data_IF_290104454969
#
_entry.id   IF_290104454969
#
_cell.length_a   1.000
_cell.length_b   1.000
_cell.length_c   1.000
_cell.angle_alpha   90.00
_cell.angle_beta   90.00
_cell.angle_gamma   90.00
#
_symmetry.space_group_name_H-M   'P 1'
#
loop_
_entity.id
_entity.type
_entity.pdbx_description
1 polymer ?
#
# COMPACT_ATOMS: atom_id res chain seq x y z
N UNK A 1 7.80 -56.79 -38.22
CA UNK A 1 6.32 -56.26 -37.39
C UNK A 1 6.88 -55.66 -36.34
N UNK A 2 7.65 -55.82 -35.65
CA UNK A 2 8.42 -54.91 -34.71
C UNK A 2 8.66 -52.99 -34.35
N UNK A 3 9.34 -53.21 -36.12
CA UNK A 3 9.76 -51.96 -36.61
C UNK A 3 8.77 -50.69 -37.05
N UNK A 4 7.64 -51.22 -37.63
CA UNK A 4 6.53 -50.67 -37.32
C UNK A 4 5.81 -49.59 -36.46
N UNK A 5 5.61 -50.56 -35.42
CA UNK A 5 5.54 -50.64 -34.44
C UNK A 5 6.08 -49.07 -33.25
N UNK A 6 7.06 -49.24 -34.00
CA UNK A 6 8.77 -48.24 -33.15
C UNK A 6 8.01 -46.71 -33.59
N UNK A 7 8.10 -46.71 -35.19
CA UNK A 7 8.50 -45.23 -35.21
C UNK A 7 6.75 -44.95 -35.59
N UNK A 8 6.06 -45.55 -35.71
CA UNK A 8 4.26 -44.90 -35.28
C UNK A 8 4.36 -44.44 -33.77
N UNK A 9 5.66 -45.12 -32.62
CA UNK A 9 5.21 -44.52 -31.45
C UNK A 9 6.09 -43.39 -31.38
N UNK A 10 7.48 -43.16 -31.89
CA UNK A 10 8.09 -42.00 -32.12
C UNK A 10 7.20 -40.80 -32.60
N UNK A 11 6.47 -41.21 -33.33
CA UNK A 11 5.82 -39.87 -34.49
C UNK A 11 4.85 -39.57 -33.91
N UNK A 12 3.84 -40.59 -33.37
CA UNK A 12 2.83 -39.95 -31.90
C UNK A 12 3.33 -39.05 -30.66
N UNK A 13 4.50 -39.28 -30.08
CA UNK A 13 4.96 -38.78 -28.91
C UNK A 13 5.94 -37.52 -29.44
N UNK A 14 6.43 -37.34 -30.35
CA UNK A 14 6.64 -36.16 -31.52
C UNK A 14 5.51 -34.96 -31.95
N UNK A 15 4.48 -35.31 -32.11
CA UNK A 15 3.00 -34.73 -33.37
C UNK A 15 2.52 -34.19 -31.34
N UNK A 16 2.12 -34.75 -30.42
CA UNK A 16 2.06 -34.81 -28.79
C UNK A 16 2.62 -33.70 -28.02
N UNK A 17 4.16 -33.70 -28.36
CA UNK A 17 4.86 -32.71 -28.13
C UNK A 17 5.14 -31.47 -28.46
N UNK A 18 5.05 -31.33 -30.11
CA UNK A 18 4.74 -30.46 -31.04
C UNK A 18 3.14 -29.54 -30.44
N UNK A 19 2.01 -30.34 -30.62
CA UNK A 19 1.13 -29.69 -29.77
C UNK A 19 1.13 -29.01 -28.12
N UNK A 20 2.15 -29.66 -27.34
CA UNK A 20 1.60 -29.46 -26.28
C UNK A 20 2.78 -27.99 -25.90
N UNK A 21 4.08 -27.99 -26.43
CA UNK A 21 4.32 -26.68 -26.63
C UNK A 21 3.73 -25.48 -27.63
N UNK A 22 2.45 -26.05 -28.47
CA UNK A 22 1.84 -25.10 -29.05
C UNK A 22 0.67 -24.28 -28.20
N UNK A 23 0.60 -25.48 -27.23
CA UNK A 23 -0.58 -25.20 -26.48
C UNK A 23 0.13 -24.01 -25.53
N UNK A 24 1.18 -24.65 -25.24
CA UNK A 24 1.98 -23.76 -24.01
C UNK A 24 2.39 -22.43 -24.65
N UNK A 25 2.56 -22.06 -25.38
CA UNK A 25 3.19 -20.55 -26.43
C UNK A 25 1.69 -20.10 -26.45
N UNK A 26 0.93 -20.77 -26.56
CA UNK A 26 -0.50 -20.05 -27.30
C UNK A 26 -1.38 -19.74 -25.97
N UNK A 27 -0.85 -19.97 -24.72
CA UNK A 27 -1.28 -20.02 -23.07
C UNK A 27 -0.54 -18.75 -22.84
N UNK A 28 1.02 -18.62 -22.83
CA UNK A 28 1.61 -17.79 -22.42
C UNK A 28 0.89 -16.36 -23.33
N UNK A 29 1.30 -16.52 -24.59
CA UNK A 29 0.84 -15.28 -25.51
C UNK A 29 -0.87 -14.49 -24.69
N UNK A 30 -2.02 -15.45 -24.81
CA UNK A 30 -2.66 -15.24 -23.97
C UNK A 30 -2.33 -14.37 -22.68
N UNK A 31 -1.89 -14.75 -21.67
CA UNK A 31 -2.20 -14.83 -20.53
C UNK A 31 -0.95 -13.21 -20.84
N UNK A 32 0.11 -13.27 -21.59
CA UNK A 32 0.54 -11.42 -21.48
C UNK A 32 -0.52 -10.39 -22.29
N UNK A 33 -1.41 -11.11 -22.82
CA UNK A 33 -2.71 -9.91 -23.74
C UNK A 33 -3.17 -9.89 -22.50
N UNK A 34 -4.01 -10.47 -21.48
CA UNK A 34 -4.95 -10.12 -20.54
C UNK A 34 -3.91 -9.42 -18.83
N UNK A 35 -2.84 -9.83 -18.98
CA UNK A 35 -2.12 -8.74 -18.44
C UNK A 35 -2.19 -7.16 -18.68
N UNK A 36 -1.56 -7.13 -19.72
CA UNK A 36 -1.72 -6.03 -20.58
C UNK A 36 -3.02 -5.03 -20.33
N UNK A 37 -3.87 -5.63 -20.97
CA UNK A 37 -5.40 -5.00 -21.12
C UNK A 37 -5.42 -4.64 -19.34
N UNK A 38 -5.15 -5.41 -18.60
CA UNK A 38 -5.51 -5.53 -16.96
C UNK A 38 -4.82 -4.07 -16.23
N UNK A 39 -3.20 -4.21 -16.98
CA UNK A 39 -2.27 -2.81 -16.58
C UNK A 39 -3.02 -1.46 -17.33
N UNK A 40 -3.12 -1.56 -18.42
CA UNK A 40 -3.74 -0.71 -19.08
C UNK A 40 -5.14 0.02 -18.68
N UNK A 41 -5.77 -0.94 -18.09
CA UNK A 41 -7.09 -0.24 -17.62
C UNK A 41 -7.07 0.18 -16.46
N UNK A 42 -6.45 -0.34 -15.50
CA UNK A 42 -6.12 0.41 -13.77
C UNK A 42 -5.24 1.53 -14.05
N UNK A 43 -4.51 1.18 -14.83
CA UNK A 43 -4.02 2.75 -15.12
C UNK A 43 -4.91 3.74 -15.47
N UNK A 44 -5.44 3.75 -16.59
CA UNK A 44 -6.77 4.71 -17.07
C UNK A 44 -7.65 4.98 -16.28
N UNK A 45 -8.24 4.08 -15.14
CA UNK A 45 -9.66 4.59 -14.49
C UNK A 45 -8.81 4.98 -13.26
N UNK A 46 -7.28 4.72 -12.82
CA UNK A 46 -6.48 5.87 -11.79
C UNK A 46 -6.20 7.37 -12.25
N UNK A 47 -6.00 7.41 -13.73
CA UNK A 47 -6.01 8.65 -14.23
C UNK A 47 -7.19 9.73 -14.61
N UNK A 48 -8.14 9.08 -14.86
CA UNK A 48 -9.49 9.24 -15.35
C UNK A 48 -10.38 9.50 -14.41
N UNK A 49 -10.52 8.96 -13.24
CA UNK A 49 -11.55 8.63 -12.01
C UNK A 49 -12.66 8.52 -12.69
N UNK A 50 -13.17 7.41 -13.75
CA UNK A 50 -13.90 7.20 -14.35
C UNK A 50 -14.57 5.82 -13.85
N UNK A 51 -15.36 6.23 -12.79
CA UNK A 51 -16.43 5.47 -11.65
C UNK A 51 -17.46 6.10 -11.59
N UNK A 52 -18.47 5.16 -11.44
CA UNK A 52 -19.92 5.65 -11.49
C UNK A 52 -19.95 6.50 -10.32
N UNK A 53 -20.94 7.68 -10.25
CA UNK A 53 -21.41 8.48 -9.43
C UNK A 53 -21.75 8.05 -7.96
N UNK A 54 -22.15 6.30 -7.85
CA UNK A 54 -23.05 5.91 -6.53
C UNK A 54 -21.33 5.28 -5.79
N UNK A 55 -20.35 5.40 -6.49
CA UNK A 55 -19.02 5.16 -5.99
C UNK A 55 -18.43 6.63 -5.69
N UNK A 56 -18.49 6.77 -4.16
CA UNK A 56 -17.65 8.23 -3.36
C UNK A 56 -16.63 7.73 -3.67
N UNK A 57 -15.95 9.36 -4.53
CA UNK A 57 -15.05 9.85 -4.49
C UNK A 57 -13.36 9.46 -3.96
N UNK A 58 -13.83 9.14 -2.45
CA UNK A 58 -12.54 8.99 -1.49
C UNK A 58 -12.09 7.79 -1.26
N UNK A 59 -12.56 6.34 -2.19
CA UNK A 59 -12.17 5.13 -1.75
C UNK A 59 -10.86 5.03 -2.40
N UNK A 60 -9.82 4.31 -1.81
CA UNK A 60 -8.49 3.84 -2.45
C UNK A 60 -9.11 3.48 -3.69
N UNK A 61 -8.31 3.90 -4.58
CA UNK A 61 -8.18 3.35 -6.51
C UNK A 61 -8.25 2.09 -6.22
N UNK A 62 -9.08 1.86 -7.21
CA UNK A 62 -9.27 0.04 -7.52
C UNK A 62 -7.96 -0.37 -7.94
N UNK A 63 -7.30 -1.76 -8.12
CA UNK A 63 -6.39 -2.08 -8.10
C UNK A 63 -6.31 -3.77 -8.30
N UNK A 64 -5.40 -4.35 -9.22
CA UNK A 64 -5.43 -5.88 -9.25
C UNK A 64 -5.37 -6.70 -8.00
N UNK A 65 -5.52 -5.88 -7.06
CA UNK A 65 -4.91 -6.32 -5.83
C UNK A 65 -6.15 -6.82 -4.76
N UNK A 66 -7.38 -5.49 -5.29
CA UNK A 66 -8.26 -5.18 -4.02
C UNK A 66 -9.69 -5.36 -4.93
N UNK A 67 -9.71 -5.87 -6.38
CA UNK A 67 -10.81 -5.97 -6.98
C UNK A 67 -10.54 -7.26 -7.14
N UNK A 68 -12.17 -7.77 -7.74
CA UNK A 68 -12.31 -8.78 -9.02
C UNK A 68 -12.61 -8.16 -10.32
N UNK A 69 -12.16 -8.83 -11.14
CA UNK A 69 -11.95 -8.64 -11.96
C UNK A 69 -11.66 -9.76 -13.44
N UNK A 70 -13.19 -9.37 -14.36
CA UNK A 70 -12.69 -10.20 -15.56
C UNK A 70 -13.41 -9.53 -16.52
N UNK A 71 -12.34 -10.17 -18.10
CA UNK A 71 -12.24 -9.97 -19.17
C UNK A 71 -13.14 -10.33 -19.81
N UNK A 72 -14.06 -9.93 -20.88
CA UNK A 72 -15.20 -10.90 -22.26
C UNK A 72 -14.76 -9.85 -23.40
N UNK A 73 -15.11 -11.19 -24.60
CA UNK A 73 -15.04 -10.74 -25.90
C UNK A 73 -15.98 -10.00 -25.87
N UNK A 74 -15.87 -8.77 -26.91
CA UNK A 74 -17.43 -7.98 -27.61
C UNK A 74 -17.97 -9.04 -28.39
N UNK A 75 -19.66 -9.54 -28.74
CA UNK A 75 -19.88 -9.36 -29.51
C UNK A 75 -19.68 -8.57 -31.17
N UNK A 76 -19.31 -9.55 -32.35
CA UNK A 76 -18.98 -8.50 -33.46
C UNK A 76 -18.41 -7.83 -33.39
N UNK A 77 -17.06 -7.90 -32.24
CA UNK A 77 -16.17 -6.88 -32.70
C UNK A 77 -14.29 -7.82 -31.91
N UNK A 78 -13.77 -8.27 -32.62
CA UNK A 78 -12.52 -9.23 -31.80
C UNK A 78 -11.43 -8.38 -31.47
N UNK A 79 -11.59 -7.15 -31.41
CA UNK A 79 -11.01 -5.81 -30.95
C UNK A 79 -11.23 -4.97 -29.73
N UNK A 80 -12.72 -5.51 -29.19
CA UNK A 80 -13.16 -4.86 -28.47
C UNK A 80 -13.40 -5.52 -27.07
N UNK A 81 -13.25 -5.39 -26.02
CA UNK A 81 -13.93 -6.11 -24.99
C UNK A 81 -14.15 -5.56 -23.76
N UNK A 82 -15.17 -6.25 -23.20
CA UNK A 82 -16.03 -6.22 -21.89
C UNK A 82 -15.39 -6.36 -21.00
N UNK A 83 -15.25 -5.57 -19.84
CA UNK A 83 -14.41 -5.63 -17.90
C UNK A 83 -15.63 -5.17 -17.50
N UNK A 84 -15.70 -6.53 -16.39
CA UNK A 84 -16.24 -6.12 -15.40
C UNK A 84 -15.70 -6.57 -14.18
N UNK A 85 -15.55 -5.04 -13.38
CA UNK A 85 -15.08 -5.00 -12.38
C UNK A 85 -15.66 -5.02 -11.19
N UNK A 86 -15.33 -5.41 -9.90
CA UNK A 86 -15.92 -5.75 -8.54
C UNK A 86 -15.17 -4.87 -7.86
N UNK A 87 -15.18 -4.14 -7.40
CA UNK A 87 -14.62 -3.45 -5.96
C UNK A 87 -15.16 -3.17 -4.98
N UNK A 88 -14.66 -3.19 -3.69
CA UNK A 88 -14.99 -2.84 -2.83
C UNK A 88 -15.29 -1.31 -2.20
N UNK A 89 -16.11 -0.52 -1.89
CA UNK A 89 -16.50 0.48 -1.92
C UNK A 89 -17.15 0.41 -0.42
N UNK A 90 -17.16 2.22 0.07
CA UNK A 90 -17.94 2.96 1.00
C UNK A 90 -19.48 2.96 0.84
N UNK A 91 -20.20 2.56 1.82
CA UNK A 91 -21.87 2.57 1.87
C UNK A 91 -21.90 3.86 1.71
N UNK A 92 -22.73 4.55 1.04
CA UNK A 92 -23.20 6.28 1.08
C UNK A 92 -23.73 6.68 2.43
N UNK A 93 -24.30 5.59 3.12
CA UNK A 93 -24.78 5.90 4.34
C UNK A 93 -23.84 6.07 5.54
N UNK A 94 -22.03 5.99 5.48
CA UNK A 94 -21.43 5.93 6.31
C UNK A 94 -20.84 7.39 6.80
N UNK A 95 -20.68 7.16 7.94
CA UNK A 95 -21.00 8.60 8.43
C UNK A 95 -19.51 9.45 8.53
N UNK A 96 -20.10 10.58 7.86
CA UNK A 96 -18.41 11.59 7.79
C UNK A 96 -18.46 12.36 9.22
N UNK A 97 -17.21 11.92 9.43
CA UNK A 97 -16.57 13.05 10.47
C UNK A 97 -15.82 14.33 10.17
N UNK A 98 -16.73 15.56 9.95
CA UNK A 98 -16.21 16.54 9.47
C UNK A 98 -15.35 17.59 10.31
N UNK A 99 -13.75 16.88 9.93
CA UNK A 99 -12.72 17.51 10.56
C UNK A 99 -12.28 18.81 9.97
N UNK A 100 -12.26 19.86 10.25
CA UNK A 100 -11.77 20.72 9.86
C UNK A 100 -11.03 21.97 11.09
N UNK A 101 -9.60 22.07 10.36
CA UNK A 101 -8.61 23.43 10.51
C UNK A 101 -7.50 23.93 10.11
N UNK A 102 -7.33 23.83 8.32
CA UNK A 102 -6.72 23.85 7.93
C UNK A 102 -6.88 24.70 7.18
N UNK A 103 -5.69 26.31 7.17
CA UNK A 103 -6.44 27.80 6.27
C UNK A 103 -4.95 27.31 4.98
N UNK A 104 -6.16 27.50 3.72
CA UNK A 104 -5.19 27.92 2.52
C UNK A 104 -5.43 28.92 2.23
N UNK A 105 -4.77 29.94 2.05
CA UNK A 105 -4.67 31.40 1.53
C UNK A 105 -5.99 32.54 2.18
N UNK A 106 -5.93 31.89 3.55
CA UNK A 106 -6.96 32.45 4.71
C UNK A 106 -8.64 31.96 4.57
N UNK A 107 -8.62 31.08 3.73
CA UNK A 107 -10.01 30.46 3.91
C UNK A 107 -9.72 28.95 4.66
N UNK A 108 -10.61 29.19 5.21
CA UNK A 108 -10.79 27.46 6.19
C UNK A 108 -11.18 26.29 4.88
N UNK A 109 -10.53 25.39 5.03
CA UNK A 109 -10.63 24.20 4.61
C UNK A 109 -11.34 23.22 5.23
N UNK A 110 -12.24 22.62 4.95
CA UNK A 110 -13.30 21.56 5.66
C UNK A 110 -13.00 20.36 4.36
N UNK A 111 -12.13 19.30 5.44
CA UNK A 111 -11.65 18.31 4.24
C UNK A 111 -12.33 17.06 5.22
N UNK A 112 -13.71 16.36 4.60
CA UNK A 112 -14.73 15.66 5.58
C UNK A 112 -13.74 14.37 5.16
N UNK A 113 -13.73 13.57 6.57
CA UNK A 113 -13.09 12.60 6.59
C UNK A 113 -14.06 11.69 7.33
N UNK A 114 -13.98 10.05 6.92
CA UNK A 114 -15.02 9.32 7.05
C UNK A 114 -15.22 8.81 8.77
N UNK A 115 -15.82 8.60 9.48
CA UNK A 115 -15.31 7.72 10.89
C UNK A 115 -15.11 6.61 10.56
N UNK A 116 -13.65 5.91 10.44
CA UNK A 116 -12.68 4.91 10.15
C UNK A 116 -13.72 3.61 11.38
N UNK A 117 -14.37 4.09 12.58
CA UNK A 117 -15.12 3.24 13.32
C UNK A 117 -16.36 2.52 12.84
N UNK A 118 -16.84 3.74 12.08
CA UNK A 118 -18.44 3.09 11.49
C UNK A 118 -18.51 3.09 9.49
N UNK A 119 -16.95 2.89 9.21
CA UNK A 119 -17.40 2.86 8.14
C UNK A 119 -17.71 1.39 7.51
N UNK A 120 -19.05 1.37 6.48
CA UNK A 120 -19.55 -0.16 6.07
C UNK A 120 -19.52 0.33 4.84
N UNK A 121 -18.38 -1.00 4.51
CA UNK A 121 -18.19 -1.37 3.05
C UNK A 121 -19.09 -2.52 2.26
N UNK A 122 -19.12 -2.14 1.10
CA UNK A 122 -20.34 -2.54 -0.04
C UNK A 122 -19.48 -2.84 -1.20
N UNK A 123 -19.84 -3.99 -1.84
CA UNK A 123 -19.25 -4.59 -3.00
C UNK A 123 -19.87 -3.45 -4.60
N UNK A 124 -19.01 -2.71 -4.87
CA UNK A 124 -19.95 -1.81 -6.48
C UNK A 124 -19.81 -3.41 -7.27
N UNK A 125 -20.40 -2.98 -8.28
CA UNK A 125 -19.89 -3.92 -9.89
C UNK A 125 -20.28 -2.78 -10.83
N UNK A 126 -19.51 -2.63 -11.46
CA UNK A 126 -19.24 -1.55 -12.50
C UNK A 126 -18.78 -2.37 -14.07
N UNK A 127 -19.60 -1.81 -15.22
CA UNK A 127 -18.82 -2.58 -16.34
C UNK A 127 -18.18 -1.70 -17.35
N UNK A 128 -17.40 -2.07 -18.06
CA UNK A 128 -16.47 -1.30 -18.90
C UNK A 128 -16.49 -1.91 -20.33
N UNK A 129 -16.07 -0.95 -21.19
CA UNK A 129 -15.75 -1.24 -22.50
C UNK A 129 -14.23 -0.90 -23.39
N UNK A 130 -13.31 -1.44 -23.23
CA UNK A 130 -11.87 -1.19 -24.10
C UNK A 130 -11.77 -1.33 -25.32
N UNK A 131 -10.58 -0.63 -26.14
CA UNK A 131 -9.95 -0.96 -27.44
C UNK A 131 -9.01 -1.46 -27.88
N UNK A 132 -8.68 -2.48 -28.03
CA UNK A 132 -7.34 -2.82 -28.49
C UNK A 132 -6.43 -1.73 -29.06
N UNK A 133 -7.59 -0.84 -30.31
CA UNK A 133 -6.75 -0.36 -31.29
C UNK A 133 -6.42 0.99 -30.56
N UNK A 134 -6.74 1.05 -28.96
CA UNK A 134 -6.05 2.60 -28.60
C UNK A 134 -5.09 1.31 -27.36
N UNK A 135 -4.90 0.27 -27.45
CA UNK A 135 -3.75 -0.08 -26.77
C UNK A 135 -4.55 -0.33 -25.11
N UNK A 136 -5.64 -0.76 -24.98
CA UNK A 136 -6.65 -0.45 -24.21
C UNK A 136 -7.09 0.80 -22.57
N UNK A 137 -5.82 1.62 -23.38
CA UNK A 137 -6.27 3.27 -22.94
C UNK A 137 -7.53 3.62 -23.21
N UNK A 138 -8.33 3.92 -24.01
CA UNK A 138 -9.78 4.04 -24.19
C UNK A 138 -10.77 3.27 -23.14
N UNK A 139 -11.24 3.50 -22.50
CA UNK A 139 -12.00 3.14 -20.91
C UNK A 139 -13.03 3.98 -21.05
N UNK A 140 -14.50 3.31 -21.40
CA UNK A 140 -15.94 3.69 -21.47
C UNK A 140 -16.56 2.85 -20.46
N UNK A 141 -16.91 3.50 -19.41
CA UNK A 141 -18.23 3.11 -18.46
C UNK A 141 -19.44 2.55 -19.15
N UNK A 142 -19.95 1.29 -19.28
CA UNK A 142 -21.27 1.12 -19.78
C UNK A 142 -22.21 0.64 -18.61
N UNK A 143 -23.66 0.15 -19.14
CA UNK A 143 -24.16 0.05 -18.35
C UNK A 143 -24.65 -1.39 -18.52
N UNK A 144 -25.26 -2.13 -17.31
CA UNK A 144 -25.37 -3.51 -17.21
C UNK A 144 -25.63 -4.47 -18.40
N UNK A 145 -27.26 -3.37 -19.01
CA UNK A 145 -28.02 -4.21 -20.33
C UNK A 145 -27.07 -4.19 -21.25
N UNK A 146 -26.37 -3.06 -21.43
CA UNK A 146 -25.43 -3.34 -22.66
C UNK A 146 -24.42 -4.42 -22.55
N UNK A 147 -24.36 -4.41 -21.19
CA UNK A 147 -22.66 -5.17 -21.06
C UNK A 147 -23.47 -6.88 -21.32
N UNK A 148 -24.52 -6.92 -20.91
CA UNK A 148 -25.06 -8.32 -20.55
C UNK A 148 -25.56 -8.82 -22.16
N UNK A 149 -26.27 -7.92 -22.85
CA UNK A 149 -26.38 -8.12 -23.97
C UNK A 149 -25.40 -8.59 -25.38
N UNK A 150 -24.22 -7.70 -25.25
CA UNK A 150 -23.46 -7.61 -26.17
C UNK A 150 -21.87 -8.73 -25.81
N UNK A 151 -21.67 -9.33 -24.49
CA UNK A 151 -20.93 -9.98 -24.05
C UNK A 151 -21.02 -11.20 -24.81
N UNK A 152 -19.77 -12.14 -25.13
CA UNK A 152 -19.76 -13.62 -25.26
C UNK A 152 -19.25 -14.14 -24.27
N UNK A 153 -17.94 -14.76 -24.38
CA UNK A 153 -17.12 -15.63 -23.63
C UNK A 153 -16.28 -14.87 -22.41
N UNK A 154 -16.18 -15.38 -20.87
CA UNK A 154 -14.82 -14.82 -20.67
C UNK A 154 -13.89 -15.50 -20.86
N UNK A 155 -12.92 -14.25 -21.42
CA UNK A 155 -12.00 -14.66 -21.52
C UNK A 155 -11.02 -15.20 -20.36
N UNK A 156 -10.91 -13.95 -19.48
CA UNK A 156 -10.43 -14.27 -18.00
C UNK A 156 -11.00 -13.41 -17.12
N UNK A 157 -10.50 -14.10 -16.17
CA UNK A 157 -10.90 -13.92 -14.51
C UNK A 157 -9.97 -13.81 -13.46
N UNK A 158 -10.05 -12.43 -12.59
CA UNK A 158 -9.16 -12.71 -11.30
C UNK A 158 -10.43 -12.28 -10.46
N UNK A 159 -10.01 -12.96 -9.16
CA UNK A 159 -11.27 -12.74 -7.85
C UNK A 159 -10.25 -12.47 -6.74
N UNK A 160 -9.77 -11.29 -6.94
CA UNK A 160 -9.34 -10.56 -5.41
C UNK A 160 -10.21 -9.96 -4.60
N UNK A 161 -11.71 -10.03 -4.62
CA UNK A 161 -12.60 -8.92 -4.01
C UNK A 161 -13.07 -9.94 -2.66
N UNK A 162 -12.50 -9.06 -1.59
CA UNK A 162 -12.50 -9.58 -0.40
C UNK A 162 -13.37 -8.14 0.44
N UNK A 163 -14.54 -8.52 0.94
CA UNK A 163 -15.09 -7.12 1.71
C UNK A 163 -14.70 -7.85 3.09
N UNK A 164 -14.29 -8.63 3.57
CA UNK A 164 -13.51 -8.83 5.00
C UNK A 164 -12.04 -9.13 5.08
N UNK A 165 -11.33 -9.05 3.66
CA UNK A 165 -9.96 -8.55 3.95
C UNK A 165 -9.59 -6.64 3.62
N UNK A 166 -10.73 -6.11 2.91
CA UNK A 166 -10.94 -4.58 2.72
C UNK A 166 -11.30 -4.13 4.22
N UNK A 167 -12.03 -5.23 4.91
CA UNK A 167 -12.57 -4.77 6.60
C UNK A 167 -11.53 -4.50 7.50
N UNK A 168 -10.58 -5.69 7.13
CA UNK A 168 -9.51 -6.07 7.58
C UNK A 168 -7.96 -5.23 7.72
N UNK A 169 -8.41 -4.55 6.47
CA UNK A 169 -7.67 -3.46 5.96
C UNK A 169 -7.53 -1.68 6.66
N UNK A 170 -8.93 -1.87 7.62
CA UNK A 170 -9.68 -1.32 8.37
C UNK A 170 -9.10 -1.93 9.84
N UNK A 171 -8.24 -2.44 10.60
CA UNK A 171 -8.03 -3.47 11.30
C UNK A 171 -7.82 -1.96 12.56
N UNK A 172 -8.37 -2.13 13.09
CA UNK A 172 -8.90 -1.05 14.53
C UNK A 172 -7.32 -1.64 14.95
N UNK A 173 -6.59 -0.64 14.46
CA UNK A 173 -5.12 -0.87 14.99
C UNK A 173 -5.30 -0.41 16.29
N UNK A 174 -4.73 -1.66 17.05
CA UNK A 174 -4.64 -1.19 18.65
C UNK A 174 -3.85 -0.16 18.99
N UNK A 175 -4.42 0.89 19.30
CA UNK A 175 -3.82 2.23 19.92
C UNK A 175 -2.17 1.85 20.63
N UNK A 176 -1.82 2.59 21.03
CA UNK A 176 -0.22 2.12 21.15
C UNK A 176 -0.72 2.76 22.94
N UNK A 177 -0.22 2.11 24.04
CA UNK A 177 -0.46 2.63 25.53
C UNK A 177 1.12 2.22 26.42
N UNK A 178 1.61 2.90 27.02
CA UNK A 178 3.09 3.14 27.42
C UNK A 178 2.88 1.51 27.97
N UNK A 179 1.93 0.41 28.17
CA UNK A 179 2.66 -0.80 28.98
C UNK A 179 2.80 -1.34 27.67
N UNK A 180 1.87 -1.48 26.55
CA UNK A 180 2.53 -2.15 25.01
C UNK A 180 3.76 -1.73 24.37
N UNK A 181 4.60 -0.23 25.03
CA UNK A 181 5.61 0.01 24.54
C UNK A 181 7.03 -0.53 25.31
N UNK A 182 6.68 -0.06 26.54
CA UNK A 182 7.88 -0.94 27.63
C UNK A 182 7.80 -2.31 27.51
N UNK A 183 7.11 -2.93 27.37
CA UNK A 183 7.17 -4.93 26.89
C UNK A 183 7.96 -5.02 26.39
N UNK A 184 8.01 -3.98 25.21
CA UNK A 184 8.36 -3.86 23.30
C UNK A 184 9.55 -2.63 23.12
N UNK A 185 10.59 -3.03 23.40
CA UNK A 185 11.91 -1.98 22.96
C UNK A 185 12.03 -1.44 22.07
N UNK A 186 11.83 -2.82 20.40
CA UNK A 186 11.99 -1.95 19.45
C UNK A 186 10.42 -1.39 18.78
N UNK A 187 9.07 -1.93 19.54
CA UNK A 187 8.03 -1.07 18.97
C UNK A 187 8.19 0.32 19.90
N UNK A 188 9.09 0.45 21.12
CA UNK A 188 8.98 1.39 21.74
C UNK A 188 10.11 2.72 20.94
N UNK A 189 11.18 2.21 20.75
CA UNK A 189 12.15 2.76 19.48
C UNK A 189 11.64 3.38 18.70
N UNK A 190 10.92 2.39 17.65
CA UNK A 190 9.96 2.92 16.36
C UNK A 190 9.31 3.90 17.21
N UNK A 191 8.68 4.37 17.89
CA UNK A 191 7.27 5.08 17.73
C UNK A 191 8.04 6.51 18.56
N UNK A 192 9.24 6.57 19.01
CA UNK A 192 9.73 7.46 19.62
C UNK A 192 11.17 8.31 18.43
N UNK A 193 11.41 7.27 17.41
CA UNK A 193 12.20 7.35 16.24
C UNK A 193 10.89 8.07 15.33
N UNK A 194 9.85 7.52 14.95
CA UNK A 194 8.97 7.91 14.58
C UNK A 194 8.45 9.59 14.97
N UNK A 195 8.13 10.05 15.95
CA UNK A 195 7.75 11.14 16.54
C UNK A 195 9.08 11.86 15.98
N UNK A 196 10.41 11.42 16.12
CA UNK A 196 11.55 12.66 16.53
C UNK A 196 11.38 13.16 15.02
N UNK A 197 11.35 11.99 13.93
CA UNK A 197 11.01 12.43 12.31
C UNK A 197 10.20 13.50 11.94
N UNK A 198 8.82 12.85 12.72
CA UNK A 198 8.09 13.68 12.48
C UNK A 198 6.94 15.26 12.79
N UNK A 199 8.07 15.08 13.97
CA UNK A 199 7.27 16.33 14.77
C UNK A 199 8.25 16.84 15.21
N UNK A 200 9.43 16.53 15.59
CA UNK A 200 10.50 17.24 16.36
C UNK A 200 10.89 18.24 15.59
N UNK A 201 10.75 20.38 16.32
CA UNK A 201 11.93 21.20 15.54
C UNK A 201 13.51 20.88 15.37
N UNK A 202 13.62 20.00 15.15
CA UNK A 202 14.91 19.97 15.42
C UNK A 202 15.29 19.29 13.91
N UNK A 203 16.19 19.58 12.60
CA UNK A 203 15.92 19.19 11.65
C UNK A 203 16.84 17.91 11.43
N UNK A 204 18.02 17.35 12.38
CA UNK A 204 18.64 16.38 12.35
C UNK A 204 17.83 15.25 12.72
N UNK A 205 16.71 15.23 13.21
CA UNK A 205 15.87 14.01 13.45
C UNK A 205 15.28 13.74 12.32
N UNK A 206 14.96 14.44 11.15
CA UNK A 206 14.48 14.70 9.83
C UNK A 206 15.33 13.41 8.91
N UNK A 207 16.46 14.03 9.39
CA UNK A 207 17.44 12.75 8.18
C UNK A 207 17.48 11.41 8.60
N UNK A 208 16.96 11.00 9.69
CA UNK A 208 16.72 9.66 10.14
C UNK A 208 15.64 8.87 8.92
N UNK A 209 14.87 9.65 8.57
CA UNK A 209 13.63 9.61 7.71
C UNK A 209 14.38 8.49 5.93
N UNK A 210 15.06 8.24 5.96
CA UNK A 210 15.68 7.33 5.09
C UNK A 210 15.49 5.69 5.55
N UNK A 211 13.94 5.56 5.19
CA UNK A 211 13.10 4.20 5.56
C UNK A 211 14.02 2.94 4.70
N UNK A 212 14.83 3.32 4.12
CA UNK A 212 15.08 1.86 3.16
C UNK A 212 16.04 0.69 3.50
N UNK A 213 17.26 1.42 4.57
CA UNK A 213 17.90 0.39 5.20
C UNK A 213 17.52 0.27 6.66
N UNK A 214 16.64 0.66 7.22
CA UNK A 214 16.10 0.55 8.62
C UNK A 214 16.71 1.25 9.69
N UNK A 215 16.97 1.06 10.74
CA UNK A 215 17.38 1.94 12.44
C UNK A 215 18.78 1.01 13.04
N UNK A 216 19.74 1.85 13.22
CA UNK A 216 20.33 1.21 14.57
C UNK A 216 20.64 1.73 15.65
N UNK A 217 19.86 1.02 16.68
CA UNK A 217 19.69 1.71 18.01
C UNK A 217 21.10 1.22 19.43
N UNK A 218 22.15 1.78 19.52
CA UNK A 218 23.01 1.69 21.07
C UNK A 218 22.44 2.25 22.28
N UNK A 219 22.66 1.47 22.63
CA UNK A 219 22.57 1.93 24.32
C UNK A 219 23.45 1.85 25.01
N UNK A 220 23.48 3.06 25.81
CA UNK A 220 25.00 2.99 26.83
C UNK A 220 24.83 3.20 27.96
N UNK A 221 25.42 2.85 29.19
CA UNK A 221 25.12 2.78 30.62
C UNK A 221 24.66 3.95 31.36
N UNK A 222 24.78 5.37 30.83
CA UNK A 222 24.19 6.10 31.12
C UNK A 222 22.89 6.63 30.75
N UNK A 223 22.43 5.14 29.91
CA UNK A 223 20.77 5.65 29.94
C UNK A 223 20.41 6.33 28.07
N UNK A 224 21.37 6.71 27.72
CA UNK A 224 21.21 7.39 26.12
C UNK A 224 21.03 6.22 24.87
N UNK A 225 20.24 6.19 24.05
CA UNK A 225 20.41 5.72 22.99
C UNK A 225 20.43 6.50 21.63
N UNK A 226 21.57 5.86 21.18
CA UNK A 226 21.86 6.25 20.11
C UNK A 226 21.85 6.14 19.27
N UNK A 227 20.87 7.05 17.69
CA UNK A 227 20.31 6.36 16.74
C UNK A 227 21.02 6.73 15.39
N UNK A 228 21.07 6.09 14.83
CA UNK A 228 21.85 6.21 13.14
C UNK A 228 20.21 5.63 12.24
N UNK A 229 20.85 6.60 10.88
CA UNK A 229 20.23 5.29 9.97
C UNK A 229 20.57 4.79 9.42
N UNK A 230 20.08 3.18 8.58
CA UNK A 230 20.44 1.83 7.97
C UNK A 230 20.80 1.25 9.64
N UNK A 231 20.31 0.35 9.58
CA UNK A 231 20.26 -1.27 10.46
C UNK A 231 21.85 -1.98 10.96
N UNK A 232 22.29 -1.90 10.09
CA UNK A 232 23.43 -2.52 9.98
C UNK A 232 24.74 -1.48 9.31
N UNK A 233 24.52 -0.08 10.06
CA UNK A 233 25.46 0.59 9.26
C UNK A 233 26.97 0.58 10.90
N UNK A 234 27.68 0.24 9.89
CA UNK A 234 29.20 -0.09 10.14
C UNK A 234 29.84 0.88 11.04
N UNK A 235 30.99 1.10 11.83
CA UNK A 235 31.79 2.11 12.40
C UNK A 235 32.07 3.11 11.79
N UNK A 236 32.60 2.70 10.77
CA UNK A 236 33.47 3.36 9.78
C UNK A 236 32.62 4.54 8.80
N UNK A 237 31.07 3.87 8.53
CA UNK A 237 29.99 4.78 8.18
C UNK A 237 29.71 5.76 9.24
N UNK A 238 29.96 5.48 10.43
CA UNK A 238 29.37 6.63 11.95
C UNK A 238 30.49 7.59 11.78
N UNK A 239 30.22 8.56 10.90
CA UNK A 239 31.11 9.66 10.53
C UNK A 239 30.39 11.24 11.46
N UNK A 240 29.15 11.03 11.56
CA UNK A 240 28.90 11.67 12.37
C UNK A 240 28.00 11.64 13.35
N UNK A 241 28.18 12.25 14.54
CA UNK A 241 27.42 12.35 16.06
C UNK A 241 26.21 11.71 15.73
N UNK A 242 25.58 11.03 16.42
CA UNK A 242 24.32 9.94 16.40
C UNK A 242 23.40 11.25 16.81
N UNK A 243 22.48 11.33 16.36
CA UNK A 243 21.03 11.75 17.20
C UNK A 243 20.71 10.50 18.31
N UNK A 244 20.43 11.55 19.57
CA UNK A 244 20.35 10.19 20.51
C UNK A 244 18.91 10.69 21.52
N UNK A 245 18.22 9.79 22.22
CA UNK A 245 17.59 10.15 23.50
C UNK A 245 17.35 9.13 24.40
N UNK A 246 17.20 10.43 25.58
CA UNK A 246 16.88 9.47 27.24
C UNK A 246 15.51 9.55 27.07
N UNK A 247 15.01 8.18 27.62
CA UNK A 247 13.64 8.01 28.46
C UNK A 247 14.12 8.13 29.91
N UNK A 248 12.63 8.83 30.30
CA UNK A 248 12.20 8.80 32.09
C UNK A 248 11.23 8.41 32.01
N UNK A 249 10.33 8.01 33.47
CA UNK A 249 8.87 7.72 33.46
C UNK A 249 8.01 8.63 33.32
N UNK A 250 8.50 9.98 32.82
CA UNK A 250 7.57 10.72 32.07
C UNK A 250 7.87 11.52 31.00
N UNK A 251 8.58 11.04 30.01
CA UNK A 251 8.97 11.26 28.93
C UNK A 251 9.87 10.80 28.02
N UNK A 252 10.56 11.58 26.80
CA UNK A 252 11.53 11.50 26.04
C UNK A 252 12.40 12.54 26.22
N UNK A 253 13.33 12.60 26.56
CA UNK A 253 14.24 13.43 26.30
C UNK A 253 14.89 13.39 24.89
N UNK A 254 15.10 14.56 23.63
CA UNK A 254 15.25 13.68 22.22
C UNK A 254 16.33 15.05 21.93
N UNK A 255 17.45 14.69 21.68
CA UNK A 255 19.28 15.60 21.48
C UNK A 255 19.57 15.63 20.00
N UNK A 256 20.48 16.05 19.49
CA UNK A 256 21.20 16.27 18.57
C UNK A 256 21.94 17.22 18.40
N UNK A 257 23.17 17.00 17.80
CA UNK A 257 24.20 18.22 17.99
C UNK A 257 24.33 19.36 16.69
N UNK A 258 24.38 20.84 16.81
CA UNK A 258 24.23 21.78 15.81
C UNK A 258 25.71 20.94 14.83
N UNK A 259 25.54 21.28 13.70
CA UNK A 259 26.67 21.66 13.21
C UNK A 259 27.32 22.65 13.05
N UNK A 260 28.80 22.88 12.87
CA UNK A 260 29.45 24.28 13.12
C UNK A 260 29.22 25.23 14.42
N UNK A 261 28.70 24.50 15.39
CA UNK A 261 27.89 25.19 16.54
C UNK A 261 28.92 25.10 17.68
N UNK A 262 30.62 24.71 17.80
CA UNK A 262 31.40 24.62 19.05
C UNK A 262 30.96 23.24 20.44
N UNK A 263 30.31 22.49 19.55
CA UNK A 263 29.71 21.33 20.35
C UNK A 263 27.86 21.71 20.93
N UNK A 264 27.35 22.66 20.59
CA UNK A 264 26.39 23.08 21.56
C UNK A 264 24.73 21.94 20.64
N UNK A 265 24.36 21.62 21.66
CA UNK A 265 23.18 20.39 20.83
C UNK A 265 21.58 21.31 21.22
N UNK A 266 21.05 20.78 20.26
CA UNK A 266 19.38 20.77 20.48
C UNK A 266 18.73 19.38 21.37
N UNK A 267 17.86 20.21 22.24
CA UNK A 267 17.31 19.24 23.16
C UNK A 267 15.88 19.58 22.90
N UNK A 268 15.48 18.84 22.90
CA UNK A 268 13.38 19.02 23.04
C UNK A 268 12.94 17.50 24.12
N UNK A 269 12.42 18.11 25.48
CA UNK A 269 11.18 16.73 25.98
C UNK A 269 10.16 16.87 25.70
N UNK A 270 9.67 15.43 25.32
CA UNK A 270 8.20 15.61 25.22
C UNK A 270 7.88 14.72 26.03
N UNK A 271 6.87 14.98 26.59
CA UNK A 271 5.62 13.93 27.79
C UNK A 271 5.61 12.81 26.94
N UNK A 272 4.95 11.88 28.15
CA UNK A 272 4.58 10.19 27.03
C UNK A 272 2.68 10.23 26.54
N UNK A 273 2.44 11.24 27.39
CA UNK A 273 0.65 11.55 26.58
C UNK A 273 0.90 11.82 25.42
N UNK A 274 1.69 13.30 25.49
CA UNK A 274 2.01 14.09 24.25
C UNK A 274 2.63 13.00 22.75
N UNK A 275 3.55 12.91 22.99
CA UNK A 275 3.58 10.96 22.30
C UNK A 275 2.88 10.03 21.96
N UNK A 276 1.87 9.56 22.82
CA UNK A 276 0.82 8.96 22.59
C UNK A 276 -0.34 9.55 21.67
N UNK A 277 -0.38 10.65 22.21
CA UNK A 277 -1.82 11.54 21.60
C UNK A 277 -1.03 11.26 19.95
N UNK A 278 -0.13 11.64 19.67
CA UNK A 278 0.39 12.00 18.27
C UNK A 278 0.63 10.93 17.15
N UNK A 279 0.85 9.72 17.75
CA UNK A 279 0.78 8.22 17.14
C UNK A 279 -0.26 7.45 17.24
N UNK A 280 -1.46 8.10 18.15
CA UNK A 280 -2.47 7.30 17.88
C UNK A 280 -3.38 8.47 17.27
N UNK A 281 -3.55 9.01 17.10
CA UNK A 281 -4.11 10.69 16.41
C UNK A 281 -4.60 9.27 14.75
N UNK A 282 -3.79 8.89 13.85
CA UNK A 282 -4.03 8.70 13.07
C UNK A 282 -3.67 6.70 12.97
N UNK A 283 -4.25 5.89 12.77
CA UNK A 283 -3.89 5.01 12.07
C UNK A 283 -2.83 4.37 11.54
N UNK A 284 -2.80 4.97 10.35
CA UNK A 284 -1.55 5.59 9.14
C UNK A 284 -0.03 5.19 10.19
N UNK A 285 -0.08 6.05 11.19
CA UNK A 285 1.06 5.73 11.94
C UNK A 285 0.79 4.85 12.92
N UNK A 286 0.46 4.12 13.53
CA UNK A 286 0.70 3.45 14.20
C UNK A 286 1.19 2.22 13.17
N UNK A 287 0.79 1.48 11.75
CA UNK A 287 1.12 0.73 10.68
C UNK A 287 2.44 1.11 10.51
N UNK A 288 2.78 2.56 10.26
CA UNK A 288 4.31 2.83 10.03
C UNK A 288 5.24 2.54 10.84
N UNK A 289 5.26 3.00 12.47
CA UNK A 289 5.27 2.26 13.35
C UNK A 289 5.87 0.87 13.48
N UNK A 290 4.62 -0.17 13.78
CA UNK A 290 4.98 -1.09 13.50
C UNK A 290 6.26 -2.03 13.13
N UNK A 291 5.60 -1.58 11.26
CA UNK A 291 6.95 -1.62 9.88
C UNK A 291 8.01 -1.43 10.49
N UNK A 292 8.15 -0.08 11.20
CA UNK A 292 9.64 0.56 11.26
C UNK A 292 10.20 -0.52 12.74
N UNK A 293 9.28 -0.81 13.98
CA UNK A 293 9.52 -1.63 14.54
C UNK A 293 10.44 -3.42 14.38
N UNK A 294 10.14 -3.66 12.67
CA UNK A 294 10.72 -4.42 12.42
C UNK A 294 12.02 -4.83 11.73
N UNK A 295 12.36 -3.03 11.44
CA UNK A 295 13.76 -2.33 11.01
C UNK A 295 14.52 -1.58 12.02
N UNK A 296 14.52 -2.02 13.35
CA UNK A 296 15.30 -1.80 13.89
C UNK A 296 16.02 -3.12 14.60
N UNK A 297 17.30 -2.65 14.57
CA UNK A 297 18.40 -3.54 15.07
C UNK A 297 18.87 -2.73 16.57
N UNK A 298 18.67 -3.45 17.77
CA UNK A 298 19.29 -3.16 18.48
C UNK A 298 20.63 -3.39 19.38
N UNK A 299 21.46 -3.11 19.34
CA UNK A 299 22.78 -3.27 20.21
C UNK A 299 23.39 -2.77 21.49
#
# INVERSE_FOLDING_TARGET
MKHKYTIISVSMVLIIGILGIGLAIYHDKQQHMYDKITDAFFKTIKRENNRPDEIKKYIKVPTKENSSFSIYAKQNNKQQYYIKLREVGIDEKSSLIIKAKGQLQGKTLIVPEYDATKIKYRGYTSYYQVDQATNFSNVKLVNKAEFTHHKKQRLFSLNNFNVKKAKQHVEIVKKLDMTTLQSNKKLLYATIIYYGISNLPIERWQELADKSSGWQVNALPDGRKLVWSGKNITDDEKQLPPNYFKLDENGVDYRSFIIHSNNQEMSQYVKNDKLLYYVNQKPARIKQINKMATQINIE
#
